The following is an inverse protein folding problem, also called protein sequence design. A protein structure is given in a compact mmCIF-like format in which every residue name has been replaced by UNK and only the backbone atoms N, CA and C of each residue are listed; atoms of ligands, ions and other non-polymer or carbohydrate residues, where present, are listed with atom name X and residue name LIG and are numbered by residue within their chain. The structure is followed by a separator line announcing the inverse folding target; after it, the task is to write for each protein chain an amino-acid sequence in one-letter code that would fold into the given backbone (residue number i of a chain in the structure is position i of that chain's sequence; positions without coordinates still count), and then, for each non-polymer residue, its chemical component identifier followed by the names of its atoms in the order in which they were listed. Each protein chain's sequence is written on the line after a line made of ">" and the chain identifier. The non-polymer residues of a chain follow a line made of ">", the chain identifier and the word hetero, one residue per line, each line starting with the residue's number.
data_IF_046915253804
#
_entry.id   IF_046915253804
#
_cell.length_a   1.000
_cell.length_b   1.000
_cell.length_c   1.000
_cell.angle_alpha   90.00
_cell.angle_beta   90.00
_cell.angle_gamma   90.00
#
_symmetry.space_group_name_H-M   'P 1'
#
loop_
_entity.id
_entity.type
_entity.pdbx_description
1 polymer ?
#
# COMPACT_ATOMS: atom_id res chain seq x y z
N UNK A 1 14.71 -20.75 -3.81
CA UNK A 1 12.76 -20.74 -3.71
C UNK A 1 12.61 -19.79 -2.55
N UNK A 2 11.30 -19.03 -2.76
CA UNK A 2 10.47 -18.40 -2.24
C UNK A 2 10.12 -19.03 -0.48
N UNK A 3 10.15 -18.13 0.00
CA UNK A 3 9.91 -18.51 1.92
C UNK A 3 9.64 -17.75 2.47
N UNK A 4 8.15 -18.04 3.80
CA UNK A 4 7.89 -17.23 4.59
C UNK A 4 8.93 -17.29 5.94
N UNK A 5 8.87 -16.11 6.61
CA UNK A 5 9.37 -16.02 7.86
C UNK A 5 8.68 -14.96 8.43
N UNK A 6 8.75 -14.88 9.68
CA UNK A 6 8.39 -14.12 10.59
C UNK A 6 9.53 -13.04 11.43
N UNK A 7 8.90 -11.72 11.40
CA UNK A 7 9.62 -10.92 11.37
C UNK A 7 9.23 -9.67 12.28
N UNK A 8 9.92 -9.09 13.36
CA UNK A 8 9.40 -7.83 14.31
C UNK A 8 9.61 -6.69 13.48
N UNK A 9 8.94 -5.61 13.55
CA UNK A 9 8.87 -4.31 12.74
C UNK A 9 8.12 -3.21 14.07
N UNK A 10 8.45 -2.10 14.18
CA UNK A 10 7.51 -1.38 15.06
C UNK A 10 6.25 -0.78 14.08
N UNK A 11 5.14 -1.13 14.24
CA UNK A 11 4.30 -1.17 13.44
C UNK A 11 2.98 -0.42 14.08
N UNK A 12 2.06 0.77 13.77
CA UNK A 12 1.30 1.41 14.13
C UNK A 12 0.41 0.21 14.13
N UNK A 13 -0.68 0.41 15.13
CA UNK A 13 -2.20 -0.54 15.23
C UNK A 13 -3.44 0.32 14.47
N UNK A 14 -4.33 -0.79 13.94
CA UNK A 14 -5.88 -0.24 13.85
C UNK A 14 -6.18 -0.44 15.28
N UNK A 15 -7.07 0.32 15.65
CA UNK A 15 -7.96 -0.26 16.55
C UNK A 15 -9.09 -0.93 15.91
N UNK A 16 -9.92 0.17 15.04
CA UNK A 16 -11.32 -0.74 14.56
C UNK A 16 -11.28 0.24 13.23
N UNK A 17 -11.61 -1.21 12.05
CA UNK A 17 -11.97 -1.05 10.99
C UNK A 17 -13.77 -0.22 10.94
N UNK A 18 -13.75 0.98 9.93
CA UNK A 18 -15.08 0.92 9.99
C UNK A 18 -16.01 -0.07 9.28
N UNK A 19 -17.17 0.13 10.21
CA UNK A 19 -18.43 -1.27 9.74
C UNK A 19 -19.51 -0.84 8.44
N UNK A 20 -18.86 0.40 7.70
CA UNK A 20 -19.81 0.34 6.77
C UNK A 20 -18.71 0.96 5.97
N UNK A 21 -19.18 0.98 4.35
CA UNK A 21 -18.49 1.29 3.09
C UNK A 21 -18.12 2.78 2.85
N UNK A 22 -16.94 3.09 2.35
CA UNK A 22 -17.08 4.61 2.28
C UNK A 22 -17.50 5.07 1.40
N UNK A 23 -19.18 5.72 1.56
CA UNK A 23 -20.42 6.40 0.77
C UNK A 23 -20.37 7.86 0.62
N UNK A 24 -20.22 8.36 -0.56
CA UNK A 24 -20.21 10.17 -0.58
C UNK A 24 -21.79 9.87 -0.40
N UNK A 25 -21.63 11.27 -0.02
CA UNK A 25 -22.93 12.26 0.94
C UNK A 25 -23.70 12.68 -0.33
N UNK A 26 -22.44 13.52 -1.20
CA UNK A 26 -22.98 14.14 -2.26
C UNK A 26 -22.21 13.84 -3.65
N UNK A 27 -22.31 13.70 -4.58
CA UNK A 27 -21.70 13.25 -5.92
C UNK A 27 -21.15 14.41 -6.58
N UNK A 28 -19.97 15.03 -5.76
CA UNK A 28 -19.40 16.24 -6.07
C UNK A 28 -18.72 15.77 -7.46
N UNK A 29 -18.84 16.43 -8.74
CA UNK A 29 -17.47 16.09 -9.50
C UNK A 29 -16.16 16.28 -9.62
N UNK A 30 -15.37 15.81 -10.05
CA UNK A 30 -14.14 16.26 -9.82
C UNK A 30 -13.97 17.75 -10.78
N UNK A 31 -13.17 18.75 -10.47
CA UNK A 31 -12.80 19.67 -10.93
C UNK A 31 -11.62 20.04 -11.64
N UNK A 32 -11.13 19.17 -12.08
CA UNK A 32 -9.96 19.14 -12.51
C UNK A 32 -9.81 20.61 -13.79
N UNK A 33 -8.74 20.75 -13.94
CA UNK A 33 -8.77 22.08 -15.09
C UNK A 33 -8.00 21.12 -16.32
N UNK A 34 -8.07 20.98 -17.51
CA UNK A 34 -6.95 20.78 -18.00
C UNK A 34 -6.92 21.48 -19.60
N UNK A 35 -6.49 22.22 -19.97
CA UNK A 35 -6.11 23.14 -21.38
C UNK A 35 -5.37 21.68 -22.45
N UNK A 36 -5.70 20.58 -22.28
CA UNK A 36 -5.44 19.49 -23.74
C UNK A 36 -7.15 19.39 -23.91
N UNK A 37 -6.66 19.75 -25.37
CA UNK A 37 -7.88 19.86 -26.62
C UNK A 37 -8.60 18.41 -27.71
N UNK A 38 -9.82 18.61 -27.63
CA UNK A 38 -10.49 17.29 -27.86
C UNK A 38 -10.69 15.74 -27.13
N UNK A 39 -10.54 14.81 -28.56
CA UNK A 39 -10.46 13.35 -28.01
C UNK A 39 -9.40 13.42 -27.07
N UNK A 40 -8.29 13.53 -26.71
CA UNK A 40 -7.20 14.16 -25.81
C UNK A 40 -7.03 13.84 -24.36
N UNK A 41 -8.52 14.71 -24.26
CA UNK A 41 -9.05 14.78 -23.00
C UNK A 41 -10.03 13.55 -22.72
N UNK A 42 -10.19 12.94 -23.45
CA UNK A 42 -10.87 11.63 -23.11
C UNK A 42 -10.71 10.77 -21.56
N UNK A 43 -9.27 10.44 -21.14
CA UNK A 43 -9.14 10.04 -20.50
C UNK A 43 -8.46 10.59 -19.16
N UNK A 44 -8.49 11.91 -19.21
CA UNK A 44 -8.54 12.90 -18.03
C UNK A 44 -9.25 11.96 -17.04
N UNK A 45 -8.96 12.33 -15.71
CA UNK A 45 -9.24 11.65 -14.33
C UNK A 45 -9.55 10.30 -14.67
N UNK A 46 -9.70 9.43 -15.58
CA UNK A 46 -9.40 7.91 -15.57
C UNK A 46 -9.26 7.01 -14.50
N UNK A 47 -9.77 6.90 -13.44
CA UNK A 47 -9.48 6.18 -12.14
C UNK A 47 -9.71 6.75 -10.90
N UNK A 48 -9.87 8.36 -11.27
CA UNK A 48 -10.59 8.87 -10.28
C UNK A 48 -11.34 8.52 -9.45
N UNK A 49 -11.41 8.38 -8.00
CA UNK A 49 -12.39 7.92 -7.50
C UNK A 49 -12.32 9.08 -6.46
N UNK A 50 -13.85 9.41 -5.70
CA UNK A 50 -14.56 10.53 -4.33
C UNK A 50 -14.19 9.30 -3.29
N UNK A 51 -14.54 8.43 -3.34
CA UNK A 51 -14.62 7.25 -1.96
C UNK A 51 -13.70 5.91 -2.51
N UNK A 52 -13.62 5.01 -1.18
CA UNK A 52 -13.42 3.74 -1.64
C UNK A 52 -14.37 2.79 -1.71
N UNK A 53 -15.85 2.86 -1.97
CA UNK A 53 -16.17 1.85 -2.16
C UNK A 53 -16.00 0.78 -3.01
N UNK A 54 -16.23 -0.28 -2.47
CA UNK A 54 -17.05 -1.23 -1.83
C UNK A 54 -16.27 -1.49 -0.76
N UNK A 55 -14.93 -0.51 0.00
CA UNK A 55 -14.01 -1.14 0.67
C UNK A 55 -14.45 -0.12 1.98
N UNK A 56 -14.55 -0.63 3.23
CA UNK A 56 -14.42 0.53 4.61
C UNK A 56 -13.13 1.09 4.85
N UNK A 57 -12.89 2.38 5.22
CA UNK A 57 -12.56 2.76 6.00
C UNK A 57 -10.91 2.17 7.20
N UNK A 58 -10.04 2.52 6.55
CA UNK A 58 -9.31 2.35 8.07
C UNK A 58 -8.71 3.66 8.53
N UNK A 59 -9.05 3.48 9.54
CA UNK A 59 -9.13 4.66 10.71
C UNK A 59 -8.42 4.13 11.80
N UNK A 60 -8.68 5.31 12.80
CA UNK A 60 -7.58 5.17 14.09
C UNK A 60 -6.94 4.21 14.55
N UNK A 61 -5.72 4.45 13.77
CA UNK A 61 -4.17 4.80 13.66
C UNK A 61 -3.71 4.76 15.29
N UNK A 62 -3.06 4.17 15.99
CA UNK A 62 -2.87 4.05 17.44
C UNK A 62 -1.15 4.19 17.55
N UNK A 63 -0.72 3.96 18.96
CA UNK A 63 0.97 4.28 19.06
C UNK A 63 1.06 3.09 17.79
N UNK A 64 2.93 2.91 17.87
CA UNK A 64 3.49 1.79 17.03
C UNK A 64 4.03 1.04 18.46
N UNK A 65 3.91 -0.59 17.61
CA UNK A 65 4.28 -1.19 18.90
C UNK A 65 5.10 -2.15 18.19
N UNK A 66 5.69 -3.43 18.73
CA UNK A 66 6.78 -4.47 18.20
C UNK A 66 5.47 -5.50 17.90
N UNK A 67 5.38 -6.02 16.61
CA UNK A 67 4.68 -6.95 15.82
C UNK A 67 5.58 -7.73 14.99
N UNK A 68 4.94 -9.24 15.03
CA UNK A 68 5.66 -9.74 14.70
C UNK A 68 4.66 -9.83 12.51
N UNK A 69 5.13 -9.37 11.84
CA UNK A 69 4.90 -9.76 10.32
C UNK A 69 5.24 -10.65 9.47
N UNK A 70 4.32 -11.40 8.62
CA UNK A 70 4.48 -12.18 7.81
C UNK A 70 5.43 -11.66 6.64
N UNK A 71 6.87 -12.41 6.28
CA UNK A 71 7.11 -11.66 5.43
C UNK A 71 7.73 -12.84 4.01
N UNK A 72 7.33 -12.45 3.13
CA UNK A 72 8.05 -13.40 1.96
C UNK A 72 9.42 -13.08 1.16
N UNK A 73 10.54 -14.27 1.20
CA UNK A 73 11.34 -13.60 0.79
C UNK A 73 11.56 -14.18 -0.30
N UNK A 74 12.67 -13.61 -0.95
CA UNK A 74 12.60 -14.32 -2.64
C UNK A 74 14.12 -13.55 -2.74
N UNK A 75 15.42 -14.61 -2.90
CA UNK A 75 16.71 -14.51 -2.73
C UNK A 75 17.05 -15.60 -3.67
N UNK A 76 18.53 -14.97 -4.24
CA UNK A 76 19.43 -15.06 -5.19
C UNK A 76 20.42 -14.61 -4.89
N UNK A 77 21.75 -15.16 -5.49
CA UNK A 77 23.10 -15.09 -5.24
C UNK A 77 23.54 -13.08 -5.88
N UNK A 78 22.50 -12.55 -6.65
CA UNK A 78 22.80 -11.19 -7.15
C UNK A 78 21.65 -9.96 -5.66
N UNK A 79 20.75 -10.79 -5.66
CA UNK A 79 19.32 -9.61 -4.84
C UNK A 79 18.53 -10.55 -3.59
N UNK A 80 18.31 -9.77 -2.80
CA UNK A 80 17.42 -10.13 -1.53
C UNK A 80 16.42 -9.50 -1.41
N UNK A 81 14.80 -9.69 -1.32
CA UNK A 81 13.96 -9.16 -1.59
C UNK A 81 13.13 -9.78 -0.42
N UNK A 82 12.20 -8.62 0.07
CA UNK A 82 11.43 -9.07 1.19
C UNK A 82 10.39 -8.20 1.13
N UNK A 83 8.67 -9.15 1.05
CA UNK A 83 7.36 -8.85 0.34
C UNK A 83 6.83 -8.98 2.05
N UNK A 84 6.27 -8.10 2.14
CA UNK A 84 4.80 -7.96 3.27
C UNK A 84 3.21 -7.97 2.59
N UNK A 85 3.51 -9.82 2.96
CA UNK A 85 1.92 -10.55 2.64
C UNK A 85 0.80 -9.58 3.08
N UNK A 86 0.58 -9.63 4.60
CA UNK A 86 0.09 -8.96 5.45
C UNK A 86 -0.21 -7.40 5.03
N UNK A 87 0.58 -6.55 4.23
CA UNK A 87 0.49 -5.06 4.04
C UNK A 87 0.53 -4.81 2.70
N UNK A 88 -0.47 -5.15 1.89
CA UNK A 88 -0.71 -4.83 0.47
C UNK A 88 0.12 -5.77 -0.54
N UNK A 89 1.05 -6.96 -0.05
CA UNK A 89 2.58 -7.28 -0.71
C UNK A 89 3.33 -6.91 -1.11
N UNK A 90 3.40 -5.33 -0.12
CA UNK A 90 4.07 -4.53 -0.39
C UNK A 90 5.99 -4.96 -0.40
N UNK A 91 5.93 -4.87 -1.64
CA UNK A 91 7.95 -5.26 -2.07
C UNK A 91 8.92 -4.05 -0.67
N UNK A 92 9.04 -4.67 0.18
CA UNK A 92 9.40 -3.50 1.29
C UNK A 92 11.33 -3.23 0.88
N UNK A 93 11.52 -4.41 0.91
CA UNK A 93 13.48 -4.16 1.15
C UNK A 93 13.57 -5.06 -0.22
N UNK A 94 14.44 -4.41 -1.00
CA UNK A 94 15.11 -4.97 -2.05
C UNK A 94 16.77 -4.58 -1.63
N UNK A 95 17.75 -5.06 -1.89
CA UNK A 95 18.98 -5.09 -1.51
C UNK A 95 19.98 -5.95 -2.36
N UNK A 96 21.24 -5.57 -2.87
CA UNK A 96 21.89 -5.61 -3.50
C UNK A 96 22.70 -6.22 -3.21
N UNK A 97 23.34 -7.84 -3.34
CA UNK A 97 24.28 -8.29 -2.56
C UNK A 97 25.77 -8.13 -3.27
N UNK A 98 25.77 -7.79 -4.64
CA UNK A 98 26.96 -7.27 -5.05
C UNK A 98 27.53 -5.95 -5.13
N UNK A 99 26.79 -4.75 -4.84
CA UNK A 99 27.28 -3.93 -4.33
C UNK A 99 26.92 -3.08 -3.25
N UNK A 100 26.59 -4.02 -2.34
CA UNK A 100 26.37 -4.31 -0.68
C UNK A 100 25.53 -2.94 -0.22
N UNK A 101 24.46 -2.71 -0.79
CA UNK A 101 23.18 -1.31 -0.93
C UNK A 101 22.09 -2.13 -0.36
N UNK A 102 21.02 -0.98 0.08
CA UNK A 102 19.75 -1.12 -0.19
C UNK A 102 19.27 -0.48 -1.84
N UNK A 103 18.46 -1.02 -2.04
CA UNK A 103 18.23 -0.43 -4.01
C UNK A 103 16.75 0.48 -3.47
N UNK A 104 16.08 0.31 -2.13
CA UNK A 104 14.87 0.86 -1.95
C UNK A 104 15.00 1.17 -0.80
N UNK A 105 13.97 2.82 -0.45
CA UNK A 105 14.03 3.35 1.09
C UNK A 105 13.10 2.66 1.35
N UNK A 106 13.69 2.40 2.83
CA UNK A 106 12.31 1.06 3.73
C UNK A 106 12.56 2.38 5.31
N UNK A 107 11.59 2.87 5.84
CA UNK A 107 11.10 3.29 7.00
C UNK A 107 11.73 2.16 7.86
N UNK A 108 12.37 2.77 9.08
CA UNK A 108 12.68 2.20 10.57
C UNK A 108 11.33 1.48 11.29
N UNK A 109 9.76 2.03 10.92
CA UNK A 109 8.94 2.07 11.14
C UNK A 109 7.77 1.93 10.11
N UNK A 110 6.84 0.77 10.20
CA UNK A 110 5.65 0.69 9.20
C UNK A 110 4.35 1.73 10.28
N UNK A 111 4.40 2.78 9.67
CA UNK A 111 3.68 3.98 10.43
C UNK A 111 2.38 4.45 9.71
N UNK A 112 1.01 3.60 10.18
CA UNK A 112 -0.43 3.98 9.26
C UNK A 112 -0.26 6.01 9.54
N UNK A 113 -0.67 6.23 8.28
CA UNK A 113 -1.40 7.79 8.00
C UNK A 113 -2.10 8.18 6.90
N UNK A 114 -2.81 9.01 7.07
CA UNK A 114 -4.03 9.12 6.42
C UNK A 114 -3.32 9.63 4.94
N UNK A 115 -3.13 8.75 4.18
CA UNK A 115 -2.79 9.05 2.64
C UNK A 115 -3.67 8.18 1.64
N UNK A 116 -3.81 7.25 1.82
CA UNK A 116 -4.75 6.25 1.24
C UNK A 116 -6.26 6.47 0.94
N UNK A 117 -6.52 6.09 -0.33
CA UNK A 117 -8.39 6.13 -0.48
C UNK A 117 -9.04 5.44 0.65
N UNK A 118 -8.20 4.59 1.23
CA UNK A 118 -9.06 3.56 2.75
C UNK A 118 -8.47 4.52 3.71
N UNK A 119 -7.79 5.88 3.93
CA UNK A 119 -7.34 6.73 4.49
C UNK A 119 -5.82 6.10 4.98
N UNK A 120 -5.61 4.84 5.77
CA UNK A 120 -4.63 4.16 6.13
C UNK A 120 -3.34 3.80 4.90
N UNK A 121 -1.86 4.45 4.80
CA UNK A 121 -1.43 4.28 4.37
C UNK A 121 0.34 4.27 4.73
N UNK A 122 0.87 3.84 4.22
CA UNK A 122 2.62 3.79 5.00
C UNK A 122 3.91 4.18 3.98
N UNK A 123 4.98 4.47 4.42
CA UNK A 123 6.10 5.40 3.73
C UNK A 123 7.18 4.03 3.50
N UNK A 124 7.34 4.20 2.25
CA UNK A 124 8.86 3.46 1.98
C UNK A 124 8.71 2.02 1.53
N UNK A 125 9.35 1.18 0.71
CA UNK A 125 9.17 0.29 -0.08
C UNK A 125 8.76 0.67 -1.55
N UNK A 126 8.43 -0.31 -2.39
CA UNK A 126 7.25 -0.20 -3.47
C UNK A 126 5.80 -0.72 -3.53
N UNK A 127 4.79 -0.05 -4.01
CA UNK A 127 3.01 -0.21 -3.42
C UNK A 127 2.65 -0.43 -4.86
N UNK A 128 1.72 -1.97 -4.81
CA UNK A 128 1.19 -1.85 -6.31
C UNK A 128 -0.11 -0.83 -6.17
N UNK A 129 -0.32 0.29 -7.28
CA UNK A 129 -1.41 1.31 -7.63
C UNK A 129 -2.15 0.84 -8.98
N UNK A 130 -2.58 0.15 -8.57
CA UNK A 130 -3.41 -0.34 -9.98
C UNK A 130 -4.84 0.33 -10.33
N UNK A 131 -5.61 0.65 -10.86
CA UNK A 131 -6.70 1.08 -11.18
C UNK A 131 -7.47 2.02 -10.45
N UNK A 132 -6.66 2.65 -9.74
CA UNK A 132 -7.23 3.92 -9.31
C UNK A 132 -5.99 4.77 -9.61
N UNK A 133 -6.22 6.42 -9.81
CA UNK A 133 -5.16 7.60 -9.27
C UNK A 133 -4.68 7.41 -7.61
N UNK A 134 -3.73 7.26 -6.92
CA UNK A 134 -3.02 7.29 -6.29
C UNK A 134 -2.91 6.29 -5.70
N UNK A 135 -3.23 5.75 -4.22
CA UNK A 135 -2.70 4.98 -3.14
C UNK A 135 -4.04 3.92 -3.28
N UNK A 136 -2.98 2.10 -3.67
CA UNK A 136 -3.88 1.22 -3.81
C UNK A 136 -4.98 1.14 -2.25
N UNK A 137 -6.21 0.90 -2.55
CA UNK A 137 -7.09 0.23 -1.08
C UNK A 137 -6.67 -0.86 -0.42
N UNK A 138 -5.71 -1.87 -1.31
CA UNK A 138 -5.29 -2.76 -0.69
C UNK A 138 -4.04 -2.36 0.13
N UNK A 139 -3.22 -1.44 0.04
CA UNK A 139 -2.06 -0.95 0.84
C UNK A 139 -1.76 -1.24 2.14
N UNK A 140 -2.53 -1.49 2.87
CA UNK A 140 -2.15 -1.80 4.32
C UNK A 140 -3.63 -2.92 4.58
N UNK A 141 -3.68 -3.91 3.85
CA UNK A 141 -4.57 -5.17 3.48
C UNK A 141 -3.91 -6.30 3.49
N UNK A 142 -4.43 -7.39 3.98
CA UNK A 142 -4.14 -8.50 3.60
C UNK A 142 -3.98 -9.19 2.52
N UNK A 143 -2.90 -9.69 1.55
CA UNK A 143 -3.44 -10.20 0.00
C UNK A 143 -2.89 -11.66 0.09
N UNK A 144 -3.47 -12.35 -0.43
CA UNK A 144 -3.59 -13.83 -0.75
C UNK A 144 -2.26 -14.15 -1.46
N UNK A 145 -1.56 -14.80 -0.37
CA UNK A 145 -0.12 -15.84 -0.98
C UNK A 145 0.08 -17.16 -0.90
N UNK A 146 0.46 -18.10 -1.86
CA UNK A 146 0.53 -19.49 -1.35
C UNK A 146 1.54 -19.73 -2.43
N UNK A 147 2.24 -20.77 -2.10
CA UNK A 147 3.28 -21.75 -3.04
C UNK A 147 2.07 -22.25 -4.15
N UNK A 148 2.56 -22.32 -5.44
CA UNK A 148 2.01 -23.29 -6.28
C UNK A 148 3.23 -24.42 -6.78
#
# INVERSE_FOLDING_TARGET
>A
MPRFEKRNYLVSSLMHISDIPHLSLERQPHKAKSDIDNFEGLFIDYGWRETSYPYTQQNSYIEDTEQEITVAVLENDYLYAEFLPTLGGRLWKLYDKKKQRDILYTNDVIRFRNLSIRNAWFSGGVEWNCGIIGHSPFTCSQMYCAFV
#
